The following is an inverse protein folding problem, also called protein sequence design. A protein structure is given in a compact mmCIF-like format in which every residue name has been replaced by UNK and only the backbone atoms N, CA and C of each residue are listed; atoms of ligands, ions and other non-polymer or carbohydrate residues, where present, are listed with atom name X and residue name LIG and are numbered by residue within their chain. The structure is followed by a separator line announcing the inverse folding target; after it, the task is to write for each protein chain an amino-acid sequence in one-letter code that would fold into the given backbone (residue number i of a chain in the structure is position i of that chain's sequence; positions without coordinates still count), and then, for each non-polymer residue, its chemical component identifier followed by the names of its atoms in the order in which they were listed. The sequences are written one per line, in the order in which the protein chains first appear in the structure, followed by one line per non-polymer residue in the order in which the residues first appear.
data_IF_929860161314
#
_entry.id   IF_929860161314
#
_cell.length_a   1.000
_cell.length_b   1.000
_cell.length_c   1.000
_cell.angle_alpha   90.00
_cell.angle_beta   90.00
_cell.angle_gamma   90.00
#
_symmetry.space_group_name_H-M   'P 1'
#
loop_
_entity.id
_entity.type
_entity.pdbx_description
1 polymer ?
#
# COMPACT_ATOMS: atom_id res chain seq x y z
N UNK A 1 -5.46 -14.24 -39.46
CA UNK A 1 -4.91 -13.94 -38.70
C UNK A 1 -4.15 -12.80 -38.45
N UNK A 2 -4.92 -12.08 -37.14
CA UNK A 2 -4.37 -11.37 -36.59
C UNK A 2 -5.59 -10.30 -35.59
N UNK A 3 -5.37 -10.58 -34.56
CA UNK A 3 -6.30 -10.19 -32.98
C UNK A 3 -5.33 -10.00 -31.76
N UNK A 4 -4.02 -11.02 -31.69
CA UNK A 4 -3.50 -11.19 -30.60
C UNK A 4 -2.22 -10.03 -30.13
N UNK A 5 -2.04 -9.18 -31.08
CA UNK A 5 -1.00 -8.03 -31.61
C UNK A 5 -1.57 -6.80 -30.20
N UNK A 6 -3.34 -6.64 -31.34
CA UNK A 6 -4.29 -5.25 -30.63
C UNK A 6 -4.60 -5.50 -29.65
N UNK A 7 -5.20 -6.65 -29.09
CA UNK A 7 -5.68 -6.54 -27.12
C UNK A 7 -4.12 -6.05 -26.49
N UNK A 8 -3.00 -6.26 -26.71
CA UNK A 8 -2.31 -6.24 -26.25
C UNK A 8 -1.28 -4.39 -25.97
N UNK A 9 -2.16 -3.61 -27.47
CA UNK A 9 -1.57 -2.55 -27.67
C UNK A 9 -2.51 -1.84 -27.00
N UNK A 10 -3.67 -2.48 -27.34
CA UNK A 10 -4.91 -1.27 -26.34
C UNK A 10 -4.96 -1.30 -24.65
N UNK A 11 -4.57 -2.64 -25.06
CA UNK A 11 -4.03 -2.48 -22.90
C UNK A 11 -2.96 -1.45 -22.59
N UNK A 12 -1.96 -1.42 -23.64
CA UNK A 12 -1.21 -0.70 -23.24
C UNK A 12 -0.74 0.83 -23.52
N UNK A 13 -1.96 1.26 -24.52
CA UNK A 13 -2.37 2.37 -24.44
C UNK A 13 -3.28 2.96 -22.85
N UNK A 14 -3.87 2.15 -22.90
CA UNK A 14 -4.99 2.64 -21.42
C UNK A 14 -4.05 2.73 -20.38
N UNK A 15 -3.21 1.73 -19.64
CA UNK A 15 -2.48 1.67 -19.13
C UNK A 15 -1.67 3.66 -19.07
N UNK A 16 -0.70 3.40 -19.83
CA UNK A 16 -0.09 4.90 -20.09
C UNK A 16 -1.14 5.90 -20.35
N UNK A 17 -2.10 6.15 -20.99
CA UNK A 17 -3.42 6.91 -20.41
C UNK A 17 -3.87 7.45 -18.40
N UNK A 18 -3.73 6.33 -18.00
CA UNK A 18 -4.30 6.51 -16.48
C UNK A 18 -2.82 6.60 -15.69
N UNK A 19 -1.74 6.28 -16.22
CA UNK A 19 -0.28 6.94 -15.61
C UNK A 19 -0.38 8.47 -16.37
N UNK A 20 -0.82 8.74 -17.11
CA UNK A 20 -0.55 10.32 -17.37
C UNK A 20 -1.62 11.14 -16.63
N UNK A 21 -2.85 10.75 -16.55
CA UNK A 21 -3.81 11.01 -16.21
C UNK A 21 -3.03 11.48 -14.45
N UNK A 22 -2.69 10.47 -13.84
CA UNK A 22 -1.96 10.75 -12.44
C UNK A 22 -1.23 11.26 -12.51
N UNK A 23 -0.36 11.72 -13.85
CA UNK A 23 0.31 12.91 -13.84
C UNK A 23 2.03 12.52 -13.83
N UNK A 24 2.05 11.16 -14.59
CA UNK A 24 3.50 10.94 -14.56
C UNK A 24 3.87 11.51 -15.64
N UNK A 25 5.35 11.54 -15.82
CA UNK A 25 5.93 12.08 -16.49
C UNK A 25 6.22 11.33 -17.97
N UNK A 26 6.74 10.95 -19.41
CA UNK A 26 7.01 10.28 -20.02
C UNK A 26 8.19 9.33 -19.76
N UNK A 27 9.19 9.71 -18.84
CA UNK A 27 10.18 8.86 -18.26
C UNK A 27 9.83 8.06 -17.38
N UNK A 28 8.49 8.62 -16.42
CA UNK A 28 8.65 7.44 -15.74
C UNK A 28 6.93 6.47 -16.60
N UNK A 29 6.09 7.01 -17.20
CA UNK A 29 5.72 5.73 -18.13
C UNK A 29 6.62 4.81 -18.49
N UNK A 30 7.61 5.25 -19.41
CA UNK A 30 8.66 4.47 -19.77
C UNK A 30 8.81 3.28 -18.82
N UNK A 31 9.41 3.82 -17.70
CA UNK A 31 9.80 2.73 -16.82
C UNK A 31 9.06 1.79 -16.05
N UNK A 32 7.81 2.35 -16.03
CA UNK A 32 6.41 1.74 -15.43
C UNK A 32 6.34 0.89 -16.31
N UNK A 33 5.88 1.12 -17.27
CA UNK A 33 5.30 -0.21 -18.71
C UNK A 33 6.07 -0.58 -18.74
N UNK A 34 8.27 -0.37 -19.07
CA UNK A 34 8.60 -1.28 -19.48
C UNK A 34 8.87 -1.25 -21.17
N UNK A 35 8.52 0.14 -21.73
CA UNK A 35 8.59 0.38 -22.99
C UNK A 35 9.81 1.19 -23.16
N UNK A 36 9.91 1.30 -24.93
CA UNK A 36 10.58 3.22 -25.15
C UNK A 36 10.22 3.83 -24.82
N UNK A 37 11.15 4.96 -24.46
CA UNK A 37 10.97 6.03 -24.44
C UNK A 37 9.56 7.09 -25.23
N UNK A 38 10.13 6.86 -26.59
CA UNK A 38 9.73 7.15 -27.69
C UNK A 38 8.05 6.84 -27.78
N UNK A 39 7.68 5.87 -27.38
CA UNK A 39 6.56 4.95 -27.52
C UNK A 39 5.97 5.46 -26.10
N UNK A 40 6.50 5.32 -25.09
CA UNK A 40 5.50 6.48 -24.11
C UNK A 40 5.41 8.01 -24.14
N UNK A 41 6.40 8.57 -25.21
CA UNK A 41 6.23 9.57 -25.52
C UNK A 41 5.27 10.15 -26.30
N UNK A 42 4.98 9.36 -27.75
CA UNK A 42 4.04 9.31 -28.16
C UNK A 42 2.54 9.24 -27.25
N UNK A 43 2.68 8.02 -26.87
CA UNK A 43 1.04 7.71 -25.85
C UNK A 43 0.92 9.32 -25.11
N UNK A 44 2.11 9.85 -24.04
CA UNK A 44 1.85 10.98 -23.41
C UNK A 44 1.25 12.21 -24.41
N UNK A 45 1.76 11.87 -25.39
CA UNK A 45 1.46 13.36 -26.36
C UNK A 45 -0.29 12.86 -26.70
N UNK A 46 -0.41 11.56 -27.16
CA UNK A 46 -1.90 11.30 -27.61
C UNK A 46 -3.14 11.94 -26.06
N UNK A 47 -2.51 11.50 -25.23
CA UNK A 47 -3.50 11.85 -23.91
C UNK A 47 -3.59 13.05 -23.44
N UNK A 48 -2.42 14.23 -23.82
CA UNK A 48 -2.27 15.49 -23.51
C UNK A 48 -2.87 16.13 -24.50
N UNK A 49 -2.77 15.46 -26.16
CA UNK A 49 -3.98 16.16 -27.32
C UNK A 49 -5.32 15.98 -27.02
N UNK A 50 -5.59 14.63 -26.16
CA UNK A 50 -7.23 14.25 -25.94
C UNK A 50 -7.85 15.18 -24.85
N UNK A 51 -7.28 15.31 -24.03
CA UNK A 51 -7.34 15.45 -22.15
C UNK A 51 -6.69 17.02 -21.54
N UNK A 52 -5.54 17.11 -22.67
CA UNK A 52 -4.61 18.80 -21.97
C UNK A 52 -3.92 18.20 -21.06
N UNK A 53 -2.73 19.19 -20.51
CA UNK A 53 -1.99 18.61 -19.77
C UNK A 53 -2.45 18.45 -18.45
N UNK A 54 -2.10 17.38 -17.59
CA UNK A 54 -2.29 16.85 -16.12
C UNK A 54 -1.64 17.87 -15.46
N UNK A 55 -2.90 18.93 -14.36
CA UNK A 55 -2.65 19.69 -13.27
C UNK A 55 -1.67 19.81 -12.34
N UNK A 56 -0.92 18.57 -12.02
CA UNK A 56 -0.36 17.37 -11.26
C UNK A 56 1.07 16.67 -11.63
N UNK A 57 2.16 16.80 -11.97
CA UNK A 57 3.44 16.07 -12.27
C UNK A 57 3.98 15.62 -11.58
N UNK A 58 4.18 14.55 -11.52
CA UNK A 58 4.89 13.19 -10.54
C UNK A 58 6.28 13.11 -11.31
N UNK A 59 7.19 13.58 -10.48
CA UNK A 59 8.54 13.62 -11.47
C UNK A 59 9.90 12.93 -10.83
N UNK A 60 9.18 11.84 -9.53
CA UNK A 60 9.90 10.58 -9.02
C UNK A 60 9.00 9.48 -8.71
N UNK A 61 9.40 8.76 -9.64
CA UNK A 61 8.88 6.86 -8.90
C UNK A 61 9.28 6.51 -7.48
N UNK A 62 8.58 6.92 -6.97
CA UNK A 62 8.72 6.39 -5.52
C UNK A 62 8.87 4.70 -5.60
N UNK A 63 10.04 4.03 -5.59
CA UNK A 63 10.73 2.53 -5.44
C UNK A 63 9.78 1.88 -4.13
N UNK A 64 8.98 0.99 -4.96
CA UNK A 64 8.46 0.64 -3.47
C UNK A 64 9.89 -0.08 -3.48
N UNK A 65 10.63 -0.59 -1.70
CA UNK A 65 11.05 -1.28 -1.74
C UNK A 65 10.92 -2.59 -1.35
N UNK A 66 12.11 -3.56 -2.05
CA UNK A 66 11.48 -4.76 -2.34
C UNK A 66 11.23 -5.27 -1.35
N UNK A 67 11.70 -5.32 0.09
CA UNK A 67 12.21 -6.00 1.44
C UNK A 67 10.88 -6.14 1.99
N UNK A 68 9.90 -6.38 1.43
CA UNK A 68 8.56 -7.21 1.69
C UNK A 68 7.92 -5.15 2.64
N UNK A 69 9.31 -4.95 3.17
CA UNK A 69 8.68 -3.23 4.18
C UNK A 69 7.53 -2.17 4.15
N UNK A 70 7.04 -1.71 4.67
CA UNK A 70 6.13 -0.43 4.93
C UNK A 70 7.14 0.59 3.67
N UNK A 71 6.17 0.74 2.46
CA UNK A 71 6.37 1.63 1.91
C UNK A 71 6.88 2.98 2.39
N UNK A 72 8.09 3.44 2.27
CA UNK A 72 8.63 4.94 3.07
C UNK A 72 7.99 6.19 2.11
N UNK A 73 6.99 7.15 2.55
CA UNK A 73 6.71 8.14 1.95
C UNK A 73 6.88 9.77 3.18
N UNK A 74 7.13 10.83 2.55
CA UNK A 74 6.92 12.24 3.28
C UNK A 74 5.90 12.26 3.76
N UNK A 75 5.68 12.83 4.45
CA UNK A 75 4.56 13.56 5.20
C UNK A 75 3.95 14.61 3.74
N UNK A 76 4.49 15.18 3.25
CA UNK A 76 3.92 16.28 1.83
C UNK A 76 3.14 15.01 0.83
N UNK A 77 3.54 14.06 0.79
CA UNK A 77 3.25 12.99 -0.27
C UNK A 77 1.57 12.54 0.38
N UNK A 78 1.80 12.41 1.94
CA UNK A 78 0.23 11.65 2.69
C UNK A 78 -0.77 12.79 2.28
N UNK A 79 -0.17 14.35 2.53
CA UNK A 79 -1.34 15.06 2.53
C UNK A 79 -1.65 15.47 0.74
N UNK A 80 -1.00 15.33 -0.34
CA UNK A 80 -1.39 15.84 -1.57
C UNK A 80 -1.83 14.60 -1.92
N UNK A 81 -1.94 13.11 -1.57
CA UNK A 81 -2.27 11.90 -2.27
C UNK A 81 -3.22 10.89 -0.99
N UNK A 82 -3.70 11.51 -0.59
CA UNK A 82 -3.75 11.01 1.07
C UNK A 82 -5.69 10.00 0.47
N UNK A 83 -6.29 10.22 -0.26
CA UNK A 83 -6.91 9.47 -0.97
C UNK A 83 -6.80 8.26 -1.50
N UNK A 84 -5.38 8.73 -2.57
CA UNK A 84 -5.40 7.01 -3.55
C UNK A 84 -4.45 6.40 -2.35
N UNK A 85 -3.59 6.83 -1.19
CA UNK A 85 -2.54 6.14 -0.01
C UNK A 85 -3.70 5.21 0.82
N UNK A 86 -4.32 6.01 1.19
CA UNK A 86 -6.02 5.19 1.79
C UNK A 86 -6.49 4.14 1.23
N UNK A 87 -6.73 3.89 -0.36
CA UNK A 87 -7.51 2.96 -0.72
C UNK A 87 -6.20 1.88 -0.88
N UNK A 88 -4.94 2.20 -1.35
CA UNK A 88 -3.57 1.21 -0.93
C UNK A 88 -3.68 0.78 0.42
N UNK A 89 -4.13 1.38 1.29
CA UNK A 89 -3.87 0.72 2.75
C UNK A 89 -4.63 -0.19 2.64
N UNK A 90 -5.76 0.28 2.50
CA UNK A 90 -7.50 -0.81 2.58
C UNK A 90 -6.94 -1.74 2.21
N UNK A 91 -6.53 -1.65 0.77
CA UNK A 91 -6.21 -2.51 0.10
C UNK A 91 -4.72 -3.57 0.74
N UNK A 92 -4.05 -3.53 1.48
CA UNK A 92 -3.43 -4.26 2.49
C UNK A 92 -2.13 -3.37 2.26
N UNK A 93 -1.77 -2.87 1.72
CA UNK A 93 -0.40 -1.78 1.77
C UNK A 93 0.00 -0.94 3.31
N UNK A 94 1.23 -1.14 3.93
CA UNK A 94 1.91 -0.49 5.05
C UNK A 94 2.51 0.63 4.47
N UNK A 95 2.60 1.78 4.85
CA UNK A 95 3.62 2.84 4.32
C UNK A 95 4.15 3.59 5.63
N UNK A 96 5.12 4.02 6.06
CA UNK A 96 6.35 4.73 6.75
C UNK A 96 6.31 5.90 6.21
N UNK A 97 5.75 7.26 7.34
CA UNK A 97 5.31 8.58 7.01
C UNK A 97 6.92 8.91 7.44
N UNK A 98 7.54 9.98 6.77
CA UNK A 98 8.66 10.42 7.56
C UNK A 98 8.34 11.86 7.35
N UNK A 99 9.21 13.09 8.12
CA UNK A 99 9.68 14.27 7.91
C UNK A 99 11.06 14.48 8.08
N UNK A 100 11.49 15.63 6.87
CA UNK A 100 13.05 15.64 7.02
C UNK A 100 13.83 14.81 6.85
N UNK A 101 13.35 13.16 6.09
CA UNK A 101 14.02 12.15 6.42
C UNK A 101 13.92 11.39 7.62
N UNK A 102 13.36 11.78 8.57
CA UNK A 102 13.14 10.99 10.37
C UNK A 102 11.88 10.65 9.99
N UNK A 103 11.69 9.00 10.38
CA UNK A 103 10.33 7.91 10.09
C UNK A 103 9.59 8.90 11.47
N UNK A 104 8.48 8.93 11.43
CA UNK A 104 7.42 9.51 12.17
C UNK A 104 6.03 8.93 12.75
N UNK A 105 5.94 7.89 11.56
CA UNK A 105 4.64 7.65 11.56
C UNK A 105 4.15 6.10 10.76
N UNK A 106 3.24 5.38 11.32
CA UNK A 106 2.95 4.43 10.28
C UNK A 106 1.50 4.64 9.65
N UNK A 107 1.18 4.38 8.93
CA UNK A 107 -0.11 4.06 8.04
C UNK A 107 -0.37 2.32 7.85
N UNK A 108 -1.58 1.67 7.80
CA UNK A 108 -1.49 0.67 8.07
C UNK A 108 -3.44 -0.01 7.85
N UNK A 109 -4.18 -0.98 7.62
CA UNK A 109 -5.27 -1.01 7.64
C UNK A 109 -6.00 -0.86 8.74
N UNK A 110 -6.79 -0.58 8.66
CA UNK A 110 -7.62 -0.41 10.40
C UNK A 110 -7.95 -1.56 10.49
N UNK A 111 -7.36 -2.41 11.91
CA UNK A 111 -8.24 -3.42 12.14
C UNK A 111 -9.49 -3.86 11.88
N UNK A 112 -9.99 -4.35 11.25
CA UNK A 112 -11.33 -4.48 11.17
C UNK A 112 -11.49 -5.71 12.47
N UNK A 113 -12.70 -4.47 13.42
CA UNK A 113 -13.15 -4.78 14.33
C UNK A 113 -13.41 -6.65 14.33
N UNK A 114 -13.72 -7.45 15.16
CA UNK A 114 -13.65 -8.55 15.17
C UNK A 114 -12.41 -9.83 15.02
N UNK A 115 -11.81 -10.90 15.50
CA UNK A 115 -12.74 -11.58 16.53
C UNK A 115 -11.96 -12.14 17.96
N UNK A 116 -12.77 -12.49 18.84
CA UNK A 116 -12.17 -13.06 19.65
C UNK A 116 -10.82 -14.21 19.22
N UNK A 117 -9.71 -14.13 19.75
CA UNK A 117 -8.59 -15.13 19.06
C UNK A 117 -9.18 -16.37 19.45
N UNK A 118 -9.09 -17.26 18.49
CA UNK A 118 -9.15 -18.31 18.52
C UNK A 118 -8.29 -19.25 19.19
N UNK A 119 -9.09 -20.04 20.20
CA UNK A 119 -8.37 -21.18 21.27
C UNK A 119 -7.30 -21.42 20.58
N UNK A 120 -7.18 -22.06 19.42
CA UNK A 120 -5.60 -22.07 18.72
C UNK A 120 -4.86 -21.13 18.71
N UNK A 121 -5.40 -20.32 18.08
CA UNK A 121 -4.05 -19.31 18.06
C UNK A 121 -3.51 -19.04 19.34
N UNK A 122 -4.36 -18.63 20.60
CA UNK A 122 -4.13 -18.62 21.83
C UNK A 122 -3.00 -19.47 22.56
N UNK A 123 -3.26 -20.84 22.11
CA UNK A 123 -2.43 -21.86 22.62
C UNK A 123 -1.38 -21.48 22.02
N UNK A 124 -0.89 -21.44 20.73
CA UNK A 124 0.04 -21.45 19.43
C UNK A 124 1.20 -20.13 20.57
N UNK A 125 0.54 -19.18 20.88
CA UNK A 125 1.02 -17.96 21.70
C UNK A 125 1.51 -19.18 22.61
N UNK A 126 0.73 -19.27 23.90
CA UNK A 126 1.51 -19.89 25.18
C UNK A 126 2.49 -21.24 24.96
N UNK A 127 2.48 -21.28 23.50
CA UNK A 127 3.51 -22.55 23.12
C UNK A 127 4.75 -21.86 23.03
N UNK A 128 4.73 -20.92 22.14
CA UNK A 128 5.99 -20.71 21.45
C UNK A 128 6.43 -19.37 22.56
N UNK A 129 5.80 -18.39 23.44
CA UNK A 129 6.61 -17.88 24.52
C UNK A 129 6.71 -18.72 25.79
N UNK A 130 7.78 -18.46 26.95
CA UNK A 130 7.83 -19.04 27.90
C UNK A 130 6.58 -18.30 28.59
N UNK A 131 5.57 -18.30 29.70
CA UNK A 131 5.17 -17.85 30.64
C UNK A 131 6.22 -17.89 31.42
N UNK A 132 5.81 -16.55 32.58
CA UNK A 132 6.24 -16.87 34.03
C UNK A 132 5.85 -17.84 34.64
N UNK A 133 6.70 -18.75 35.29
CA UNK A 133 6.37 -19.88 36.31
C UNK A 133 4.94 -19.20 37.28
N UNK A 134 4.67 -18.10 37.74
CA UNK A 134 3.60 -18.13 38.25
C UNK A 134 2.06 -18.07 37.51
N UNK A 135 2.26 -17.57 36.47
CA UNK A 135 1.11 -17.32 35.82
C UNK A 135 -0.17 -18.33 35.77
N UNK A 136 0.28 -20.09 35.57
CA UNK A 136 -0.50 -20.44 36.13
C UNK A 136 -1.31 -20.57 37.54
N UNK A 137 -1.17 -20.10 38.48
CA UNK A 137 -1.21 -19.79 39.68
C UNK A 137 -2.26 -18.70 39.99
N UNK A 138 -1.33 -17.61 39.24
CA UNK A 138 -2.59 -16.71 39.00
C UNK A 138 -3.96 -16.70 38.29
N UNK A 139 -3.44 -17.76 37.40
CA UNK A 139 -4.58 -18.12 36.69
C UNK A 139 -5.38 -18.54 37.21
N UNK A 140 -5.39 -19.46 37.85
CA UNK A 140 -6.39 -20.57 39.16
C UNK A 140 -6.99 -19.63 39.84
N UNK A 141 -6.25 -18.65 40.37
CA UNK A 141 -6.84 -18.11 41.41
C UNK A 141 -8.02 -16.66 40.83
N UNK A 142 -7.84 -16.48 39.77
CA UNK A 142 -8.53 -15.36 38.61
C UNK A 142 -9.86 -16.29 38.48
N UNK A 143 -9.73 -17.23 38.02
CA UNK A 143 -10.86 -18.08 37.22
C UNK A 143 -11.91 -18.52 38.12
N UNK A 144 -11.53 -18.52 39.46
CA UNK A 144 -12.48 -18.68 40.33
C UNK A 144 -13.45 -17.23 41.05
N UNK A 145 -12.84 -16.17 40.50
CA UNK A 145 -13.67 -14.96 40.98
C UNK A 145 -14.87 -14.44 39.87
N UNK A 146 -15.82 -14.65 40.28
CA UNK A 146 -16.77 -14.20 39.02
C UNK A 146 -17.32 -12.60 39.31
N UNK A 147 -17.21 -11.72 38.26
CA UNK A 147 -17.54 -10.33 37.83
C UNK A 147 -18.84 -9.90 38.53
N UNK A 148 -19.37 -10.61 39.31
CA UNK A 148 -20.47 -9.65 39.90
C UNK A 148 -20.28 -8.64 40.66
N UNK A 149 -21.25 -7.50 40.38
CA UNK A 149 -21.11 -6.31 40.65
C UNK A 149 -19.87 -5.57 39.56
N UNK A 150 -20.60 -4.71 38.56
CA UNK A 150 -20.39 -3.35 38.31
C UNK A 150 -21.55 -2.46 37.85
#
# INVERSE_FOLDING_TARGET
MGGAGELGADSLRQRAFDLRQQGFTYALIEKTLAIPYLEARELGRAYDAEHGRPRRIVRRLRQPTDDGGPIRIPARDLRNDSARILRLVEAGQRFRITVSGREVAELAPAATRSEFASRSAVERILREAPLDPGFAADLATAVGQRVDEL
#
